data_IF_382430238903
#
_entry.id   IF_382430238903
#
_cell.length_a   1.000
_cell.length_b   1.000
_cell.length_c   1.000
_cell.angle_alpha   90.00
_cell.angle_beta   90.00
_cell.angle_gamma   90.00
#
_symmetry.space_group_name_H-M   'P 1'
#
loop_
_entity.id
_entity.type
_entity.pdbx_description
1 polymer ?
#
# COMPACT_ATOMS: atom_id res chain seq x y z
N UNK A 1 25.23 8.96 45.89
CA UNK A 1 24.67 7.65 45.65
C UNK A 1 23.43 7.57 44.74
N UNK A 2 22.75 8.50 45.07
CA UNK A 2 21.41 8.49 44.31
C UNK A 2 21.42 8.85 42.74
N UNK A 3 22.16 9.32 42.47
CA UNK A 3 22.36 9.89 41.05
C UNK A 3 22.52 8.67 40.05
N UNK A 4 23.31 7.60 40.87
CA UNK A 4 23.99 6.10 39.53
C UNK A 4 22.63 5.54 39.47
N UNK A 5 21.33 5.43 40.71
CA UNK A 5 20.64 4.51 40.20
C UNK A 5 19.44 5.47 39.52
N UNK A 6 19.22 6.91 39.51
CA UNK A 6 18.38 7.15 38.20
C UNK A 6 19.21 7.49 36.90
N UNK A 7 20.59 7.40 37.09
CA UNK A 7 21.01 6.97 35.84
C UNK A 7 21.01 5.42 34.91
N UNK A 8 20.75 4.74 35.82
CA UNK A 8 20.92 3.52 35.23
C UNK A 8 18.75 3.01 34.96
N UNK A 9 18.02 3.38 35.72
CA UNK A 9 16.91 3.50 35.69
C UNK A 9 16.53 4.50 34.13
N UNK A 10 17.12 5.56 34.10
CA UNK A 10 17.14 6.26 32.50
C UNK A 10 17.40 5.80 31.20
N UNK A 11 18.88 4.45 31.51
CA UNK A 11 19.48 3.54 30.72
C UNK A 11 18.57 2.21 29.78
N UNK A 12 17.77 1.89 31.29
CA UNK A 12 16.84 1.14 31.55
C UNK A 12 15.76 1.58 30.53
N UNK A 13 14.69 2.45 30.85
CA UNK A 13 13.82 3.35 30.64
C UNK A 13 14.20 3.49 28.24
N UNK A 14 15.14 4.25 28.56
CA UNK A 14 15.42 4.48 27.13
C UNK A 14 15.75 2.98 26.38
N UNK A 15 16.29 1.57 26.68
CA UNK A 15 16.49 0.45 26.06
C UNK A 15 14.72 0.02 25.87
N UNK A 16 13.79 -0.02 26.72
CA UNK A 16 12.52 -0.36 26.79
C UNK A 16 11.78 0.22 25.79
N UNK A 17 12.24 1.79 26.03
CA UNK A 17 11.66 2.36 24.90
C UNK A 17 12.21 2.07 23.34
N UNK A 18 13.23 1.99 23.33
CA UNK A 18 13.72 1.98 22.00
C UNK A 18 13.13 0.45 21.45
N UNK A 19 13.02 -0.32 22.14
CA UNK A 19 12.50 -1.84 21.64
C UNK A 19 11.03 -1.70 21.31
N UNK A 20 10.53 -1.44 22.27
CA UNK A 20 8.66 -0.96 22.10
C UNK A 20 8.59 -0.23 20.74
N UNK A 21 9.39 0.69 20.34
CA UNK A 21 9.48 1.50 19.09
C UNK A 21 9.83 1.07 17.90
N UNK A 22 10.46 0.44 17.84
CA UNK A 22 11.45 -0.40 17.06
C UNK A 22 10.33 -1.92 16.34
N UNK A 23 9.33 -2.53 17.33
CA UNK A 23 8.19 -3.82 16.97
C UNK A 23 7.01 -2.68 16.57
N UNK A 24 6.80 -1.13 17.05
CA UNK A 24 5.65 -0.20 16.27
C UNK A 24 6.36 0.20 14.73
N UNK A 25 7.29 0.04 14.89
CA UNK A 25 7.73 0.49 13.44
C UNK A 25 7.93 -0.97 12.13
N UNK A 26 8.33 -2.31 13.10
CA UNK A 26 8.07 -3.51 11.97
C UNK A 26 7.01 -3.23 11.84
N UNK A 27 5.70 -3.33 12.79
CA UNK A 27 4.56 -3.74 12.71
C UNK A 27 3.88 -2.54 11.42
N UNK A 28 4.15 -1.30 11.54
CA UNK A 28 3.61 -0.46 10.18
C UNK A 28 4.01 -0.87 9.32
N UNK A 29 5.49 -0.58 9.13
CA UNK A 29 6.39 -1.60 7.48
C UNK A 29 6.04 -2.90 7.16
N UNK A 30 5.67 -4.11 7.75
CA UNK A 30 4.82 -5.09 7.30
C UNK A 30 3.07 -4.74 6.89
N UNK A 31 2.15 -3.68 7.63
CA UNK A 31 0.95 -3.30 7.30
C UNK A 31 1.40 -2.31 5.84
N UNK A 32 2.14 -1.70 5.49
CA UNK A 32 2.14 -0.55 4.54
C UNK A 32 2.33 -1.42 3.26
N UNK A 33 3.81 -2.47 3.78
CA UNK A 33 3.64 -3.40 2.78
C UNK A 33 2.86 -4.78 2.07
N UNK A 34 2.02 -4.67 3.36
CA UNK A 34 0.66 -5.70 2.91
C UNK A 34 0.12 -4.76 1.92
N UNK A 35 -0.73 -3.39 2.45
CA UNK A 35 -1.58 -2.66 1.75
C UNK A 35 -0.96 -2.16 0.41
N UNK A 36 0.35 -2.01 -0.18
CA UNK A 36 1.09 -1.73 -1.19
C UNK A 36 0.95 -3.03 -2.54
N UNK A 37 1.01 -4.06 -1.59
CA UNK A 37 0.46 -5.33 -2.25
C UNK A 37 -0.90 -5.89 -3.06
N UNK A 38 -1.72 -5.13 -2.40
CA UNK A 38 -2.62 -4.95 -2.77
C UNK A 38 -3.27 -3.92 -3.54
N UNK A 39 -2.78 -2.93 -3.23
CA UNK A 39 -2.89 -1.95 -4.31
C UNK A 39 -2.27 -2.46 -5.21
N UNK A 40 -0.89 -3.05 -5.59
CA UNK A 40 -0.26 -3.18 -7.57
C UNK A 40 -0.74 -4.47 -7.93
N UNK A 41 -1.71 -5.29 -7.23
CA UNK A 41 -2.27 -6.20 -7.90
C UNK A 41 -3.49 -5.96 -8.21
N UNK A 42 -4.36 -4.79 -7.35
CA UNK A 42 -5.30 -4.47 -8.13
C UNK A 42 -5.22 -3.18 -9.48
N UNK A 43 -3.94 -2.69 -9.25
CA UNK A 43 -3.32 -1.91 -10.54
C UNK A 43 -3.15 -2.16 -11.80
N UNK A 44 -2.81 -3.87 -11.76
CA UNK A 44 -2.17 -5.23 -12.30
C UNK A 44 -3.32 -5.51 -13.01
N UNK A 45 -4.68 -5.81 -11.92
CA UNK A 45 -5.75 -6.12 -12.92
C UNK A 45 -6.34 -5.52 -13.29
N UNK A 46 -6.45 -4.44 -13.47
CA UNK A 46 -7.05 -2.33 -13.84
C UNK A 46 -6.40 -2.99 -15.10
N UNK A 47 -5.23 -3.01 -15.19
CA UNK A 47 -4.18 -2.87 -16.18
C UNK A 47 -4.96 -3.80 -17.58
N UNK A 48 -4.39 -5.19 -16.80
CA UNK A 48 -4.83 -6.49 -17.98
C UNK A 48 -6.33 -6.57 -17.75
N UNK A 49 -7.61 -5.92 -17.64
CA UNK A 49 -9.01 -5.55 -18.02
C UNK A 49 -8.77 -4.49 -18.86
N UNK A 50 -8.43 -3.30 -18.80
CA UNK A 50 -7.85 -2.31 -19.90
C UNK A 50 -7.65 -2.53 -21.06
N UNK A 51 -6.28 -3.73 -20.97
CA UNK A 51 -5.90 -3.98 -22.22
C UNK A 51 -6.41 -5.26 -22.69
N UNK A 52 -7.46 -6.13 -22.58
CA UNK A 52 -8.15 -6.87 -23.20
C UNK A 52 -9.24 -6.15 -23.40
N UNK A 53 -9.91 -4.89 -22.78
CA UNK A 53 -10.99 -4.37 -23.81
C UNK A 53 -10.40 -3.58 -24.59
N UNK A 54 -9.38 -3.29 -24.78
CA UNK A 54 -8.37 -2.44 -25.97
C UNK A 54 -8.47 -3.20 -27.12
N UNK A 55 -7.70 -4.75 -26.88
CA UNK A 55 -7.59 -5.51 -27.78
C UNK A 55 -8.73 -5.83 -28.54
N UNK A 56 -10.02 -5.82 -28.35
CA UNK A 56 -11.53 -5.70 -28.55
C UNK A 56 -12.10 -4.39 -29.02
N UNK A 57 -11.70 -3.85 -28.85
CA UNK A 57 -12.42 -2.02 -29.10
C UNK A 57 -11.35 -1.04 -29.29
N UNK A 58 -11.42 -0.65 -30.77
CA UNK A 58 -10.83 0.38 -30.93
C UNK A 58 -10.58 1.37 -30.63
N UNK A 59 -9.30 2.23 -30.13
CA UNK A 59 -8.94 3.23 -29.97
C UNK A 59 -9.93 4.64 -29.07
N UNK A 60 -10.52 4.12 -28.14
CA UNK A 60 -10.97 5.08 -27.29
C UNK A 60 -10.70 5.63 -26.50
N UNK A 61 -9.59 6.62 -26.90
CA UNK A 61 -9.45 7.70 -26.17
C UNK A 61 -9.98 8.08 -24.90
N UNK A 62 -9.61 8.01 -23.31
CA UNK A 62 -10.20 8.79 -22.22
C UNK A 62 -10.23 7.39 -21.58
N UNK A 63 -11.29 7.55 -20.59
CA UNK A 63 -11.63 7.08 -19.41
C UNK A 63 -12.66 5.61 -19.80
N UNK A 64 -12.09 4.55 -19.60
CA UNK A 64 -13.54 3.40 -19.86
C UNK A 64 -14.48 2.97 -18.31
N UNK A 65 -15.61 2.83 -18.38
CA UNK A 65 -16.12 2.34 -17.33
C UNK A 65 -15.58 1.27 -16.51
N UNK A 66 -15.45 1.12 -15.35
CA UNK A 66 -15.12 -0.30 -14.74
C UNK A 66 -16.25 -1.42 -15.17
N UNK A 67 -17.19 -0.97 -15.44
CA UNK A 67 -18.16 -1.84 -15.48
C UNK A 67 -18.41 -2.82 -16.90
N UNK A 68 -17.19 -2.21 -17.94
CA UNK A 68 -17.06 -2.67 -19.10
C UNK A 68 -15.74 -3.28 -19.25
N UNK A 69 -14.84 -3.70 -17.92
CA UNK A 69 -13.61 -4.27 -17.61
C UNK A 69 -13.63 -5.65 -17.23
N UNK A 70 -14.93 -6.18 -16.96
CA UNK A 70 -14.79 -7.73 -16.22
C UNK A 70 -14.21 -7.81 -14.63
N UNK A 71 -13.41 -6.60 -14.43
CA UNK A 71 -12.92 -6.62 -13.45
C UNK A 71 -13.05 -7.93 -12.14
N UNK A 72 -12.07 -8.35 -11.80
CA UNK A 72 -12.60 -9.61 -10.63
C UNK A 72 -12.84 -9.30 -9.32
N UNK A 73 -12.59 -8.12 -9.24
CA UNK A 73 -12.51 -7.12 -7.96
C UNK A 73 -13.29 -5.39 -8.28
N UNK A 74 -13.86 -5.02 -7.46
CA UNK A 74 -13.25 -3.21 -7.60
C UNK A 74 -12.71 -2.50 -7.19
N UNK A 75 -11.91 -2.06 -7.93
CA UNK A 75 -10.69 -1.51 -7.57
C UNK A 75 -10.88 -0.76 -6.49
N UNK A 76 -10.16 -0.17 -5.82
CA UNK A 76 -9.84 1.33 -4.83
C UNK A 76 -10.06 2.07 -5.09
N UNK A 77 -11.08 3.55 -5.22
CA UNK A 77 -11.47 4.26 -5.42
C UNK A 77 -10.35 5.57 -5.55
N UNK A 78 -9.26 5.56 -5.04
CA UNK A 78 -8.11 5.72 -5.09
C UNK A 78 -7.38 6.09 -6.38
N UNK A 79 -7.84 4.67 -6.88
CA UNK A 79 -6.93 4.01 -8.23
C UNK A 79 -7.70 5.33 -9.84
N UNK A 80 -6.96 5.58 -10.42
CA UNK A 80 -7.76 5.96 -11.45
C UNK A 80 -6.99 5.79 -12.68
N UNK A 81 -7.19 5.67 -13.87
CA UNK A 81 -6.76 5.30 -15.31
C UNK A 81 -7.30 5.88 -16.41
N UNK A 82 -6.79 6.11 -17.40
CA UNK A 82 -7.20 6.87 -18.55
C UNK A 82 -5.83 6.07 -19.41
N UNK A 83 -7.16 6.05 -20.95
CA UNK A 83 -6.43 5.02 -22.02
C UNK A 83 -5.76 6.55 -22.73
N UNK A 84 -4.36 6.35 -23.23
CA UNK A 84 -4.02 7.13 -23.94
C UNK A 84 -3.18 6.36 -25.16
N UNK A 85 -3.78 6.98 -26.10
CA UNK A 85 -3.14 6.14 -27.90
C UNK A 85 -2.10 7.07 -27.77
#
# INVERSE_FOLDING_TARGET
MGWLIVAFGTVFLLIVGHIQNSQRVEVVKMQQSGSSHLLARQLLSLAAGINDWRYRHTLTNGTVALSALALPVTPDSRIRHVIVA
#
